data_IF_982236101040
#
_entry.id   IF_982236101040
#
_cell.length_a   1.000
_cell.length_b   1.000
_cell.length_c   1.000
_cell.angle_alpha   90.00
_cell.angle_beta   90.00
_cell.angle_gamma   90.00
#
_symmetry.space_group_name_H-M   'P 1'
#
loop_
_entity.id
_entity.type
_entity.pdbx_description
1 polymer ?
#
# COMPACT_ATOMS: atom_id res chain seq x y z
N UNK A 1 -20.23 -9.49 -6.97
CA UNK A 1 -21.09 -10.94 -7.66
C UNK A 1 -19.73 -11.60 -7.49
N UNK A 2 -19.00 -12.19 -6.94
CA UNK A 2 -18.01 -13.63 -7.55
C UNK A 2 -17.65 -14.49 -5.74
N UNK A 3 -18.34 -15.37 -6.22
CA UNK A 3 -18.99 -16.01 -5.46
C UNK A 3 -18.29 -17.54 -5.79
N UNK A 4 -17.50 -17.53 -6.43
CA UNK A 4 -16.64 -19.44 -6.50
C UNK A 4 -15.42 -18.35 -6.70
N UNK A 5 -14.79 -19.71 -6.34
CA UNK A 5 -13.09 -19.48 -5.83
C UNK A 5 -12.46 -21.00 -7.45
N UNK A 6 -12.42 -20.36 -7.83
CA UNK A 6 -11.74 -21.43 -9.04
C UNK A 6 -10.24 -21.86 -8.82
N UNK A 7 -9.26 -20.65 -8.75
CA UNK A 7 -8.18 -21.40 -8.09
C UNK A 7 -7.72 -20.58 -6.30
N UNK A 8 -6.69 -21.58 -5.81
CA UNK A 8 -5.91 -21.00 -4.84
C UNK A 8 -4.30 -21.37 -5.29
N UNK A 9 -3.48 -20.31 -5.28
CA UNK A 9 -1.96 -20.48 -5.38
C UNK A 9 -1.38 -20.00 -3.96
N UNK A 10 -0.33 -20.83 -3.19
CA UNK A 10 0.09 -20.29 -2.29
C UNK A 10 1.30 -20.66 -2.59
N UNK A 11 2.43 -19.25 -2.09
CA UNK A 11 3.84 -18.99 -2.14
C UNK A 11 4.01 -19.46 -0.95
N UNK A 12 4.85 -20.01 -0.66
CA UNK A 12 6.03 -19.81 0.65
C UNK A 12 7.39 -19.55 0.19
N UNK A 13 8.28 -18.42 0.54
CA UNK A 13 9.10 -17.58 0.55
C UNK A 13 9.57 -17.16 1.97
N UNK A 14 11.12 -16.64 1.84
CA UNK A 14 12.02 -16.22 2.92
C UNK A 14 12.29 -15.11 2.29
N UNK A 15 12.69 -13.93 3.76
CA UNK A 15 12.72 -13.03 2.79
C UNK A 15 14.15 -12.45 3.85
N UNK A 16 15.48 -12.40 3.56
CA UNK A 16 16.67 -11.73 4.39
C UNK A 16 17.27 -10.62 3.67
N UNK A 17 17.05 -9.47 4.55
CA UNK A 17 17.34 -8.19 4.60
C UNK A 17 18.72 -8.35 4.41
N UNK A 18 19.43 -7.84 3.10
CA UNK A 18 20.68 -7.58 2.52
C UNK A 18 21.61 -5.65 3.30
N UNK A 19 20.95 -5.54 4.26
CA UNK A 19 21.03 -4.43 4.93
C UNK A 19 20.14 -4.10 6.04
N UNK A 20 20.50 -2.91 7.37
CA UNK A 20 19.43 -2.75 8.11
C UNK A 20 18.04 -1.98 7.42
N UNK A 21 16.57 -2.77 8.11
CA UNK A 21 15.69 -2.61 7.70
C UNK A 21 15.31 -2.26 9.04
N UNK A 22 14.38 -0.96 8.73
CA UNK A 22 13.10 -0.59 10.17
C UNK A 22 11.91 -0.69 9.67
N UNK A 23 10.89 -1.13 9.83
CA UNK A 23 9.51 -0.85 10.36
C UNK A 23 9.44 -0.22 11.30
N UNK A 24 8.88 0.78 11.06
CA UNK A 24 8.31 1.82 12.56
C UNK A 24 6.95 1.18 12.63
N UNK A 25 6.52 0.79 13.80
CA UNK A 25 5.35 0.75 14.95
C UNK A 25 4.51 2.04 14.64
N UNK A 26 3.48 2.10 14.01
CA UNK A 26 2.42 3.36 13.68
C UNK A 26 1.67 3.71 15.11
N UNK A 27 2.26 3.37 16.02
CA UNK A 27 2.57 3.51 17.58
C UNK A 27 3.35 4.28 18.24
N UNK A 28 3.33 5.45 18.83
CA UNK A 28 4.22 6.27 19.56
C UNK A 28 4.36 4.97 20.71
N UNK A 29 5.41 4.70 20.76
CA UNK A 29 6.05 4.16 22.04
C UNK A 29 5.06 3.15 23.08
N UNK A 30 3.75 3.18 22.66
CA UNK A 30 2.66 2.71 23.46
C UNK A 30 2.78 3.09 25.02
N UNK A 31 2.43 2.10 26.14
CA UNK A 31 2.35 2.77 27.46
C UNK A 31 3.88 2.36 28.28
N UNK A 32 5.14 1.58 26.96
CA UNK A 32 6.26 1.36 27.62
C UNK A 32 7.53 2.80 27.91
N UNK A 33 7.05 3.92 28.24
CA UNK A 33 8.40 4.74 28.41
C UNK A 33 9.73 4.76 27.89
N UNK A 34 10.28 3.43 27.82
CA UNK A 34 11.88 2.76 27.60
C UNK A 34 12.16 2.55 26.32
N UNK A 35 10.77 2.38 25.30
CA UNK A 35 10.77 2.25 23.93
C UNK A 35 11.09 3.65 23.40
N UNK A 36 11.99 3.65 22.55
CA UNK A 36 12.38 4.61 21.50
C UNK A 36 11.18 4.93 20.78
N UNK A 37 10.92 6.55 20.22
CA UNK A 37 9.63 6.62 18.92
C UNK A 37 9.92 6.21 17.59
N UNK A 38 10.97 5.40 17.47
CA UNK A 38 11.40 5.16 16.04
C UNK A 38 11.52 3.23 16.07
N UNK A 39 10.78 2.72 16.77
CA UNK A 39 10.97 1.29 17.29
C UNK A 39 10.36 0.47 15.93
N UNK A 40 10.83 -0.79 15.82
CA UNK A 40 10.18 -1.95 15.53
C UNK A 40 8.57 -1.93 15.54
N UNK A 41 8.28 -2.39 14.50
CA UNK A 41 6.94 -3.18 15.28
C UNK A 41 7.25 -4.88 15.30
N UNK A 42 6.51 -5.26 16.77
CA UNK A 42 6.95 -6.36 17.36
C UNK A 42 5.52 -7.04 17.43
N UNK A 43 5.79 -8.25 17.91
CA UNK A 43 4.81 -8.89 18.20
C UNK A 43 4.85 -10.53 19.21
N UNK A 44 3.99 -10.61 19.59
CA UNK A 44 4.46 -11.82 20.59
C UNK A 44 3.92 -13.02 20.24
N UNK A 45 5.13 -13.62 19.71
CA UNK A 45 5.31 -15.22 19.06
C UNK A 45 5.38 -16.25 19.95
N UNK A 46 4.87 -16.84 19.76
CA UNK A 46 4.38 -18.49 20.98
C UNK A 46 5.42 -19.06 21.39
N UNK A 47 6.67 -19.18 20.56
CA UNK A 47 7.75 -19.68 20.45
C UNK A 47 9.25 -18.99 20.81
N UNK A 48 9.09 -17.35 20.19
CA UNK A 48 10.12 -16.86 20.10
C UNK A 48 9.77 -15.46 21.01
N UNK A 49 8.66 -15.79 21.96
CA UNK A 49 8.27 -14.31 22.71
C UNK A 49 7.90 -13.08 22.18
N UNK A 50 8.17 -12.08 22.43
CA UNK A 50 8.40 -10.28 22.26
C UNK A 50 9.54 -10.33 20.97
N UNK A 51 9.26 -10.75 19.67
CA UNK A 51 10.19 -10.21 18.27
C UNK A 51 9.59 -9.89 17.33
N UNK A 52 10.34 -9.02 16.56
CA UNK A 52 10.20 -7.86 15.43
C UNK A 52 10.04 -8.58 14.47
N UNK A 53 8.84 -8.34 13.59
CA UNK A 53 7.84 -9.05 12.47
C UNK A 53 7.98 -7.94 11.33
N UNK A 54 7.75 -8.65 10.27
CA UNK A 54 7.48 -7.72 8.78
C UNK A 54 5.93 -8.12 8.57
N UNK A 55 4.79 -6.64 9.21
CA UNK A 55 3.88 -6.66 8.28
C UNK A 55 3.32 -6.83 7.45
N UNK A 56 2.51 -8.21 7.05
CA UNK A 56 1.73 -8.14 5.78
C UNK A 56 1.21 -7.07 4.63
N UNK A 57 0.62 -6.25 5.69
CA UNK A 57 0.40 -4.98 5.48
C UNK A 57 1.49 -3.62 4.31
N UNK A 58 2.54 -3.78 5.37
CA UNK A 58 3.40 -3.14 4.74
C UNK A 58 4.18 -4.08 3.72
N UNK A 59 4.25 -5.05 3.63
CA UNK A 59 4.87 -6.24 2.44
C UNK A 59 4.43 -5.82 0.86
N UNK A 60 2.61 -6.21 1.32
CA UNK A 60 1.79 -5.67 0.22
C UNK A 60 2.22 -4.64 -0.27
N UNK A 61 1.87 -3.38 0.71
CA UNK A 61 1.85 -2.41 -0.16
C UNK A 61 2.97 -1.51 -1.04
N UNK A 62 4.41 -2.47 -0.02
CA UNK A 62 5.46 -2.07 -1.20
C UNK A 62 5.24 -2.85 -2.91
N UNK A 63 5.05 -3.79 -2.31
CA UNK A 63 5.13 -4.73 -3.71
C UNK A 63 3.66 -4.24 -4.68
N UNK A 64 2.66 -3.71 -3.65
CA UNK A 64 1.64 -3.20 -4.83
C UNK A 64 2.14 -1.63 -5.41
N UNK A 65 2.58 -1.27 -4.51
CA UNK A 65 3.14 0.32 -5.37
C UNK A 65 4.11 0.30 -5.98
N UNK A 66 5.08 -0.50 -5.80
CA UNK A 66 5.85 -0.92 -7.28
C UNK A 66 5.62 -1.51 -8.46
N UNK A 67 4.50 -2.41 -7.96
CA UNK A 67 4.08 -3.04 -9.51
C UNK A 67 3.11 -1.49 -10.51
N UNK A 68 2.96 -1.05 -8.99
CA UNK A 68 1.48 0.41 -9.78
C UNK A 68 2.63 0.89 -10.48
N UNK A 69 3.95 1.44 -10.06
CA UNK A 69 5.11 2.02 -10.76
C UNK A 69 5.66 1.58 -12.11
N UNK A 70 5.53 0.41 -11.96
CA UNK A 70 5.72 -0.75 -13.36
C UNK A 70 4.78 -0.21 -14.58
N UNK A 71 3.53 -0.12 -13.97
CA UNK A 71 2.62 -0.21 -14.92
C UNK A 71 2.44 1.32 -15.27
N UNK A 72 2.90 2.05 -14.68
CA UNK A 72 2.60 3.60 -15.20
C UNK A 72 3.58 3.89 -16.03
N UNK A 73 4.88 3.58 -15.91
CA UNK A 73 6.28 3.41 -16.62
C UNK A 73 5.88 2.59 -18.22
N UNK A 74 5.34 1.44 -18.36
CA UNK A 74 4.73 0.62 -19.62
C UNK A 74 3.33 1.41 -20.40
N UNK A 75 2.50 1.94 -19.38
CA UNK A 75 1.62 2.60 -19.74
C UNK A 75 2.16 4.06 -20.71
N UNK A 76 2.47 4.55 -20.12
CA UNK A 76 3.64 5.98 -20.74
C UNK A 76 4.82 5.04 -22.21
N UNK A 77 5.27 4.66 -21.73
CA UNK A 77 5.77 4.06 -23.34
C UNK A 77 4.88 3.54 -24.63
N UNK A 78 3.99 2.86 -24.41
CA UNK A 78 3.03 2.45 -25.07
C UNK A 78 1.91 3.69 -25.69
N UNK A 79 2.14 4.76 -25.30
CA UNK A 79 1.55 5.81 -25.79
C UNK A 79 0.18 5.81 -26.61
N UNK A 80 -0.58 5.97 -26.34
CA UNK A 80 -2.57 5.86 -27.44
C UNK A 80 -2.92 4.57 -27.58
N UNK A 81 -2.23 3.56 -27.30
CA UNK A 81 -2.11 1.82 -27.61
C UNK A 81 -2.88 1.43 -26.49
N UNK A 82 -2.32 1.71 -24.87
CA UNK A 82 -2.68 1.62 -23.68
C UNK A 82 -3.49 2.22 -22.94
N UNK A 83 -5.18 1.82 -22.21
CA UNK A 83 -5.62 2.75 -21.51
C UNK A 83 -4.53 2.48 -20.23
N UNK A 84 -5.02 3.39 -19.55
CA UNK A 84 -4.01 3.83 -17.92
C UNK A 84 -4.06 2.58 -17.35
N UNK A 85 -3.40 1.49 -16.86
CA UNK A 85 -3.28 0.79 -16.39
C UNK A 85 -2.87 0.64 -14.47
N UNK A 86 -2.70 2.14 -14.01
CA UNK A 86 -2.85 2.28 -12.55
C UNK A 86 -3.05 3.64 -12.44
N UNK A 87 -3.89 3.90 -11.41
CA UNK A 87 -3.83 5.41 -10.70
C UNK A 87 -2.46 5.92 -10.74
N UNK A 88 -2.51 7.48 -11.44
CA UNK A 88 -1.33 7.77 -11.04
C UNK A 88 -1.50 9.53 -10.16
N UNK A 89 -0.81 8.62 -8.76
CA UNK A 89 -0.98 9.91 -7.52
C UNK A 89 -0.47 11.45 -8.11
N UNK A 90 0.94 11.67 -9.23
CA UNK A 90 1.34 12.67 -9.41
C UNK A 90 0.69 13.22 -10.72
N UNK A 91 -0.46 13.01 -11.53
CA UNK A 91 -1.33 13.68 -12.33
C UNK A 91 -2.63 14.10 -11.77
N UNK A 92 -2.41 15.74 -11.09
CA UNK A 92 -3.20 16.74 -11.45
C UNK A 92 -3.35 17.32 -12.74
N UNK A 93 -4.40 16.82 -13.53
CA UNK A 93 -4.76 17.01 -14.55
C UNK A 93 -6.56 18.15 -14.13
N UNK A 94 -6.15 19.31 -14.98
CA UNK A 94 -7.42 20.41 -14.34
C UNK A 94 -8.68 20.45 -15.38
N UNK A 95 -8.55 19.07 -16.69
CA UNK A 95 -8.95 18.84 -17.45
C UNK A 95 -10.22 17.63 -17.31
N UNK A 96 -11.63 17.64 -17.51
CA UNK A 96 -12.47 17.14 -17.16
C UNK A 96 -11.90 15.83 -18.14
N UNK A 97 -12.07 14.63 -17.61
CA UNK A 97 -11.46 12.78 -18.48
C UNK A 97 -10.46 13.05 -18.10
N UNK A 98 -9.17 13.31 -17.51
CA UNK A 98 -7.97 12.96 -17.30
C UNK A 98 -7.74 12.35 -15.78
N UNK A 99 -8.63 11.69 -15.43
CA UNK A 99 -9.26 11.78 -13.51
C UNK A 99 -8.57 10.21 -13.57
N UNK A 100 -7.28 9.81 -13.55
CA UNK A 100 -6.72 8.87 -13.09
C UNK A 100 -5.85 8.92 -11.62
N UNK A 101 -6.34 10.12 -11.04
CA UNK A 101 -5.53 10.47 -9.66
C UNK A 101 -7.23 9.64 -8.81
N UNK A 102 -6.73 8.52 -7.97
CA UNK A 102 -7.75 8.03 -7.20
C UNK A 102 -7.92 9.16 -5.49
N UNK A 103 -7.14 10.65 -5.60
CA UNK A 103 -6.91 10.96 -4.49
C UNK A 103 -7.83 11.88 -4.94
N UNK A 104 -8.44 12.68 -5.96
CA UNK A 104 -9.49 13.78 -6.62
C UNK A 104 -10.64 13.15 -7.07
N UNK A 105 -11.13 11.06 -7.27
CA UNK A 105 -12.09 11.01 -7.26
C UNK A 105 -12.33 10.77 -5.83
N UNK A 106 -11.92 10.56 -4.69
CA UNK A 106 -12.27 10.14 -3.18
C UNK A 106 -12.88 11.45 -2.41
N UNK A 107 -12.05 12.85 -3.17
CA UNK A 107 -12.27 14.27 -2.87
C UNK A 107 -13.73 14.77 -3.79
N UNK A 108 -13.96 14.29 -4.94
CA UNK A 108 -15.00 14.47 -5.48
C UNK A 108 -16.64 14.02 -4.45
N UNK A 109 -16.28 12.39 -4.07
CA UNK A 109 -16.72 11.50 -3.56
C UNK A 109 -17.43 11.89 -2.22
N UNK A 110 -16.33 12.59 -1.80
CA UNK A 110 -16.72 14.08 -0.12
C UNK A 110 -17.47 15.35 -0.41
N UNK A 111 -17.36 15.29 -1.40
CA UNK A 111 -17.98 16.82 -2.14
C UNK A 111 -19.26 15.85 -2.00
N UNK A 112 -19.81 15.34 -2.97
CA UNK A 112 -21.10 14.65 -3.39
C UNK A 112 -22.11 13.72 -1.99
N UNK A 113 -21.31 13.33 -1.03
CA UNK A 113 -21.78 12.78 0.31
C UNK A 113 -21.72 13.98 1.01
N UNK A 114 -21.56 15.28 1.37
CA UNK A 114 -21.70 16.32 1.92
C UNK A 114 -22.91 17.19 1.80
N UNK A 115 -23.69 16.86 1.38
CA UNK A 115 -25.57 17.65 1.33
C UNK A 115 -25.94 16.91 2.52
N UNK A 116 -25.78 16.19 3.91
CA UNK A 116 -26.70 16.49 4.62
C UNK A 116 -26.24 16.79 5.85
N UNK A 117 -26.62 18.23 6.52
CA UNK A 117 -27.04 18.32 8.05
C UNK A 117 -28.47 18.30 8.13
#
# INVERSE_FOLDING_TARGET
MHKRRFNEFTLTFALRPQGPLLIKSGQESGADPTLLDMNFVRTDHAQLGKTVFLPGSSLKGTMRSYAEKIARTLAAEYENQLPPLSCNPLTRSDKPGDQYNCGYAAEQKKLEGGAKV
#
